data_IF_884812691286
#
_entry.id   IF_884812691286
#
_cell.length_a   1.000
_cell.length_b   1.000
_cell.length_c   1.000
_cell.angle_alpha   90.00
_cell.angle_beta   90.00
_cell.angle_gamma   90.00
#
_symmetry.space_group_name_H-M   'P 1'
#
loop_
_entity.id
_entity.type
_entity.pdbx_description
1 polymer ?
#
# COMPACT_ATOMS: atom_id res chain seq x y z
N UNK A 1 7.19 -0.03 -31.08
CA UNK A 1 6.82 -0.07 -30.04
C UNK A 1 7.26 0.67 -28.85
N UNK A 2 6.40 0.94 -28.35
CA UNK A 2 6.44 2.02 -27.82
C UNK A 2 7.09 1.96 -27.23
N UNK A 3 7.78 2.43 -26.51
CA UNK A 3 7.56 2.52 -25.75
C UNK A 3 7.41 3.26 -24.87
N UNK A 4 7.48 4.36 -25.18
CA UNK A 4 7.38 5.12 -24.65
C UNK A 4 7.18 5.50 -23.28
N UNK A 5 6.36 5.03 -22.86
CA UNK A 5 5.76 5.91 -21.48
C UNK A 5 6.16 4.81 -20.30
N UNK A 6 6.57 3.14 -21.18
CA UNK A 6 7.30 2.35 -20.04
C UNK A 6 6.91 2.08 -19.50
N UNK A 7 5.21 2.21 -19.18
CA UNK A 7 4.06 1.66 -18.28
C UNK A 7 3.59 0.37 -18.87
N UNK A 8 3.92 -1.00 -18.72
CA UNK A 8 2.91 -1.97 -19.27
C UNK A 8 1.54 -2.06 -19.11
N UNK A 9 0.59 -3.24 -19.04
CA UNK A 9 -0.44 -3.31 -18.95
C UNK A 9 -0.55 -3.93 -17.31
N UNK A 10 0.19 -4.67 -17.19
CA UNK A 10 0.54 -5.10 -15.56
C UNK A 10 0.55 -4.24 -14.70
N UNK A 11 2.01 -3.46 -14.82
CA UNK A 11 1.62 -2.82 -13.54
C UNK A 11 0.72 -1.84 -13.51
N UNK A 12 0.08 -1.36 -14.90
CA UNK A 12 -0.57 -0.38 -14.64
C UNK A 12 -1.88 -1.38 -13.94
N UNK A 13 -1.83 -2.44 -13.85
CA UNK A 13 -3.46 -3.42 -13.08
C UNK A 13 -2.78 -2.92 -11.72
N UNK A 14 -1.88 -3.10 -11.97
CA UNK A 14 -1.23 -3.75 -10.50
C UNK A 14 -1.12 -2.38 -9.32
N UNK A 15 -0.89 -0.93 -10.24
CA UNK A 15 -0.99 0.27 -9.54
C UNK A 15 -2.51 0.26 -9.22
N UNK A 16 -3.56 0.54 -10.16
CA UNK A 16 -4.94 0.10 -9.94
C UNK A 16 -5.07 -0.25 -8.55
N UNK A 17 -4.69 -1.73 -8.50
CA UNK A 17 -5.17 -2.80 -7.43
C UNK A 17 -5.09 -1.81 -6.10
N UNK A 18 -3.20 -1.73 -6.18
CA UNK A 18 -3.11 -0.41 -4.81
C UNK A 18 -3.64 0.34 -4.34
N UNK A 19 -4.00 1.48 -5.21
CA UNK A 19 -5.39 2.25 -4.77
C UNK A 19 -6.34 1.96 -4.56
N UNK A 20 -7.33 0.74 -5.37
CA UNK A 20 -8.06 0.26 -4.21
C UNK A 20 -7.83 -0.21 -3.04
N UNK A 21 -6.72 -1.09 -2.92
CA UNK A 21 -6.40 -1.70 -1.38
C UNK A 21 -6.12 -0.40 -0.55
N UNK A 22 -5.92 0.60 -0.63
CA UNK A 22 -5.58 1.42 0.00
C UNK A 22 -7.01 2.15 0.40
N UNK A 23 -7.88 2.44 -0.67
CA UNK A 23 -8.99 2.86 0.09
C UNK A 23 -10.06 1.48 0.48
N UNK A 24 -9.97 0.40 0.15
CA UNK A 24 -10.14 -0.52 0.82
C UNK A 24 -9.81 -0.59 2.80
N UNK A 25 -8.46 -0.29 2.80
CA UNK A 25 -8.06 -0.61 3.99
C UNK A 25 -8.35 0.69 5.21
N UNK A 26 -8.71 1.86 4.32
CA UNK A 26 -9.22 3.19 4.94
C UNK A 26 -10.52 2.76 5.36
N UNK A 27 -11.42 2.20 4.48
CA UNK A 27 -12.56 1.81 4.78
C UNK A 27 -13.08 0.93 5.88
N UNK A 28 -11.90 0.34 6.15
CA UNK A 28 -11.69 -1.01 7.63
C UNK A 28 -11.46 -0.05 8.51
N UNK A 29 -10.78 0.86 8.36
CA UNK A 29 -10.33 1.02 9.75
C UNK A 29 -11.45 2.71 10.50
N UNK A 30 -12.04 3.33 9.62
CA UNK A 30 -13.41 4.06 9.70
C UNK A 30 -14.24 3.38 9.76
N UNK A 31 -15.06 2.14 9.33
CA UNK A 31 -15.85 1.12 9.89
C UNK A 31 -15.26 0.31 10.23
N UNK A 32 -16.50 -0.29 11.85
CA UNK A 32 -16.10 -1.76 12.59
C UNK A 32 -16.28 -2.92 11.57
N UNK A 33 -16.70 -2.83 10.64
CA UNK A 33 -17.16 -4.03 9.47
C UNK A 33 -15.98 -5.50 9.71
N UNK A 34 -16.06 -6.30 9.35
CA UNK A 34 -15.06 -7.28 9.29
C UNK A 34 -14.69 -7.29 7.51
N UNK A 35 -13.40 -7.18 7.51
CA UNK A 35 -12.67 -7.23 6.04
C UNK A 35 -13.17 -8.11 5.04
N UNK A 36 -13.70 -8.71 5.02
CA UNK A 36 -14.25 -9.80 4.03
C UNK A 36 -15.33 -8.55 3.59
N UNK A 37 -16.28 -8.03 4.27
CA UNK A 37 -17.33 -7.65 3.83
C UNK A 37 -16.71 -5.81 3.22
N UNK A 38 -15.44 -5.97 3.32
CA UNK A 38 -15.02 -4.62 2.47
C UNK A 38 -14.03 -5.04 1.32
N UNK A 39 -13.96 -6.24 1.45
CA UNK A 39 -13.60 -6.72 0.12
C UNK A 39 -14.34 -7.07 -0.95
N UNK A 40 -15.76 -7.33 -0.33
CA UNK A 40 -16.82 -7.95 -1.23
C UNK A 40 -17.27 -6.54 -1.81
N UNK A 41 -17.22 -5.67 -0.83
CA UNK A 41 -17.85 -4.50 -1.83
C UNK A 41 -17.03 -3.78 -2.60
N UNK A 42 -15.72 -3.89 -2.33
CA UNK A 42 -14.81 -3.33 -3.38
C UNK A 42 -14.47 -4.44 -4.70
N UNK A 43 -15.26 -4.93 -4.95
CA UNK A 43 -14.96 -6.20 -5.71
C UNK A 43 -16.60 -5.87 -6.81
N UNK A 44 -17.25 -5.01 -6.07
CA UNK A 44 -18.33 -4.41 -6.89
C UNK A 44 -17.79 -2.77 -7.36
N UNK A 45 -16.57 -2.74 -7.44
CA UNK A 45 -16.68 -1.49 -7.71
C UNK A 45 -16.21 -1.06 -9.27
N UNK A 46 -16.40 -0.22 -9.92
CA UNK A 46 -16.06 -0.18 -11.39
C UNK A 46 -14.86 -0.35 -11.84
N UNK A 47 -14.07 0.33 -11.10
CA UNK A 47 -13.03 0.42 -11.23
C UNK A 47 -12.01 -1.04 -11.48
N UNK A 48 -12.30 -2.26 -10.78
CA UNK A 48 -11.96 -3.13 -10.00
C UNK A 48 -11.46 -3.72 -12.02
N UNK A 49 -12.27 -3.34 -12.57
CA UNK A 49 -12.24 -4.35 -14.05
C UNK A 49 -10.89 -3.52 -14.23
N UNK A 50 -10.21 -2.69 -14.69
CA UNK A 50 -8.61 -2.23 -14.48
C UNK A 50 -7.44 -2.79 -13.27
N UNK A 51 -7.91 -3.32 -12.64
CA UNK A 51 -7.03 -3.87 -11.38
C UNK A 51 -6.76 -5.15 -11.66
N UNK A 52 -5.91 -5.74 -11.17
CA UNK A 52 -5.25 -6.94 -10.63
C UNK A 52 -6.12 -7.66 -9.38
N UNK A 53 -7.11 -8.30 -9.83
CA UNK A 53 -8.11 -7.98 -8.52
C UNK A 53 -7.06 -9.43 -7.75
N UNK A 54 -6.57 -10.44 -8.07
CA UNK A 54 -5.38 -11.04 -7.14
C UNK A 54 -4.43 -10.40 -6.32
N UNK A 55 -4.20 -9.34 -7.06
CA UNK A 55 -3.10 -8.99 -6.57
C UNK A 55 -3.98 -8.04 -5.09
N UNK A 56 -5.15 -7.47 -5.44
CA UNK A 56 -5.97 -6.41 -4.89
C UNK A 56 -6.52 -7.48 -3.83
N UNK A 57 -7.06 -8.34 -3.89
CA UNK A 57 -7.40 -9.53 -2.32
C UNK A 57 -6.16 -9.86 -1.63
N UNK A 58 -4.91 -10.26 -2.04
CA UNK A 58 -3.88 -10.33 -1.53
C UNK A 58 -3.44 -9.13 -0.25
N UNK A 59 -3.36 -8.29 -1.08
CA UNK A 59 -3.03 -6.74 -0.39
C UNK A 59 -4.05 -6.97 0.84
N UNK A 60 -5.58 -6.62 0.38
CA UNK A 60 -6.32 -6.41 1.41
C UNK A 60 -6.28 -8.02 2.83
N UNK A 61 -6.41 -8.90 2.06
CA UNK A 61 -6.34 -10.06 3.00
C UNK A 61 -5.25 -9.69 3.82
N UNK A 62 -3.77 -9.67 3.56
CA UNK A 62 -2.74 -9.84 4.21
C UNK A 62 -2.59 -9.09 5.19
N UNK A 63 -3.38 -7.72 5.00
CA UNK A 63 -2.74 -6.52 5.62
C UNK A 63 -3.62 -6.14 6.90
N UNK A 64 -5.30 -7.04 6.60
CA UNK A 64 -6.17 -7.37 7.74
C UNK A 64 -5.62 -8.08 8.74
N UNK A 65 -5.60 -9.14 8.23
CA UNK A 65 -4.97 -10.43 9.08
C UNK A 65 -3.43 -10.39 9.55
N UNK A 66 -2.58 -9.29 9.26
CA UNK A 66 -1.38 -9.16 9.93
C UNK A 66 -1.40 -7.74 10.19
N UNK A 67 -2.24 -6.74 10.62
CA UNK A 67 -2.24 -5.47 11.04
C UNK A 67 -1.52 -5.17 11.95
N UNK A 68 -1.05 -5.71 12.74
CA UNK A 68 -0.46 -5.82 14.59
C UNK A 68 0.67 -6.08 13.94
N UNK A 69 1.30 -7.35 13.23
CA UNK A 69 2.62 -7.59 12.66
C UNK A 69 3.50 -6.28 11.67
N UNK A 70 2.98 -5.82 11.24
CA UNK A 70 2.96 -4.90 10.01
C UNK A 70 3.04 -3.43 10.91
N UNK A 71 1.92 -3.40 12.08
CA UNK A 71 2.43 -2.57 12.86
C UNK A 71 3.65 -2.16 13.74
N UNK A 72 3.69 -3.31 14.67
CA UNK A 72 5.09 -3.90 14.89
C UNK A 72 6.25 -2.91 14.39
N UNK A 73 6.24 -3.56 12.96
CA UNK A 73 7.48 -3.49 12.24
C UNK A 73 7.60 -1.66 11.92
N UNK A 74 6.49 -1.11 11.57
CA UNK A 74 6.29 0.49 11.38
C UNK A 74 7.05 1.60 12.93
N UNK A 75 6.62 0.43 13.59
CA UNK A 75 7.24 1.34 15.01
C UNK A 75 8.51 1.31 14.99
N UNK A 76 9.34 0.51 14.26
CA UNK A 76 10.68 1.08 14.57
C UNK A 76 11.24 1.83 13.63
N UNK A 77 10.55 1.92 12.67
CA UNK A 77 10.55 3.00 11.41
C UNK A 77 10.28 4.68 11.43
N UNK A 78 9.56 5.18 12.80
CA UNK A 78 9.15 6.09 12.49
C UNK A 78 8.98 6.74 14.30
N UNK A 79 8.75 7.63 14.72
CA UNK A 79 9.13 8.50 16.11
C UNK A 79 7.90 8.69 16.50
N UNK A 80 6.80 8.25 16.22
CA UNK A 80 5.24 7.96 16.27
C UNK A 80 5.05 6.54 16.79
N UNK A 81 3.49 6.71 17.21
CA UNK A 81 2.86 5.44 17.62
C UNK A 81 2.18 5.14 16.26
N UNK A 82 1.88 4.03 15.59
CA UNK A 82 0.74 3.54 14.35
C UNK A 82 0.09 3.98 14.61
N UNK A 83 -0.62 3.83 16.11
CA UNK A 83 -2.20 4.48 16.05
C UNK A 83 -2.22 5.83 16.13
N UNK A 84 -1.28 6.54 16.08
CA UNK A 84 -1.40 7.80 16.14
C UNK A 84 -1.57 8.31 14.12
N UNK A 85 -1.20 7.63 13.18
CA UNK A 85 -1.27 7.81 11.95
C UNK A 85 -2.84 8.16 11.93
N UNK A 86 -2.72 8.97 10.63
CA UNK A 86 -4.46 9.18 9.94
C UNK A 86 -4.59 7.60 9.25
N UNK A 87 -5.81 8.26 8.94
CA UNK A 87 -6.32 6.34 8.00
C UNK A 87 -5.57 6.43 6.73
N UNK A 88 -5.50 7.55 6.14
CA UNK A 88 -4.91 7.43 4.88
C UNK A 88 -3.36 6.91 4.87
N UNK A 89 -2.43 7.45 5.84
CA UNK A 89 -1.43 7.25 5.85
C UNK A 89 -1.31 5.92 6.22
N UNK A 90 -1.83 5.30 7.56
CA UNK A 90 -1.75 4.52 8.01
C UNK A 90 -1.79 3.38 6.37
N UNK A 91 -2.73 3.30 6.00
CA UNK A 91 -3.28 2.60 5.23
C UNK A 91 -2.11 2.39 3.56
N UNK A 92 -1.59 3.48 3.15
CA UNK A 92 -1.01 3.57 2.78
C UNK A 92 0.50 2.75 3.29
N UNK A 93 1.07 3.39 4.56
CA UNK A 93 2.48 2.70 4.70
C UNK A 93 2.28 1.34 4.85
N UNK A 94 0.93 0.75 5.22
CA UNK A 94 0.88 -0.80 5.69
C UNK A 94 1.11 -1.45 4.26
N UNK A 95 0.25 -0.85 2.79
CA UNK A 95 0.62 -1.13 1.79
C UNK A 95 2.22 -1.77 0.85
N UNK A 96 2.55 -0.72 1.40
CA UNK A 96 3.85 -0.42 1.08
C UNK A 96 5.12 -1.38 1.38
N UNK A 97 4.52 -1.02 3.33
CA UNK A 97 5.41 -2.26 3.80
C UNK A 97 5.47 -3.74 3.76
N UNK A 98 3.93 -4.24 3.54
CA UNK A 98 3.94 -4.99 2.60
C UNK A 98 4.41 -5.81 1.65
N UNK A 99 4.36 -4.92 0.52
CA UNK A 99 5.00 -5.31 -0.46
C UNK A 99 6.53 -5.57 -0.85
N UNK A 100 7.09 -4.24 0.59
CA UNK A 100 8.51 -4.86 0.37
C UNK A 100 8.80 -5.79 1.65
N UNK A 101 8.00 -6.48 1.79
CA UNK A 101 8.07 -7.65 2.89
C UNK A 101 7.78 -9.06 2.27
N UNK A 102 6.48 -8.98 0.64
CA UNK A 102 6.07 -10.02 0.30
C UNK A 102 5.92 -10.11 -0.92
N UNK A 103 6.62 -9.28 -1.47
CA UNK A 103 6.59 -9.29 -2.78
C UNK A 103 7.83 -8.80 -3.97
N UNK A 104 8.48 -9.37 -3.70
CA UNK A 104 10.11 -9.10 -4.06
C UNK A 104 10.22 -9.04 -5.40
N UNK A 105 9.18 -9.44 -6.26
CA UNK A 105 9.21 -8.98 -8.07
C UNK A 105 9.05 -7.57 -7.84
N UNK A 106 8.37 -6.76 -6.92
CA UNK A 106 8.70 -5.47 -7.12
C UNK A 106 9.32 -4.46 -6.87
N UNK A 107 10.37 -4.21 -7.36
CA UNK A 107 11.71 -3.44 -6.97
C UNK A 107 11.26 -2.31 -5.61
N UNK A 108 12.09 -2.18 -4.70
CA UNK A 108 11.65 -1.17 -3.70
C UNK A 108 11.48 0.23 -4.09
N UNK A 109 11.59 0.76 -5.09
CA UNK A 109 12.06 2.54 -5.56
C UNK A 109 10.51 2.49 -6.40
N UNK A 110 9.70 0.98 -7.30
CA UNK A 110 8.25 0.56 -7.84
C UNK A 110 7.27 1.18 -6.39
N UNK A 111 7.80 0.11 -5.27
CA UNK A 111 7.24 0.35 -4.18
C UNK A 111 6.58 1.31 -3.66
N UNK A 112 8.27 2.29 -3.57
CA UNK A 112 8.18 3.48 -2.63
C UNK A 112 7.23 4.60 -3.36
N UNK A 113 7.68 4.53 -4.67
CA UNK A 113 7.14 5.39 -5.67
C UNK A 113 5.43 5.72 -5.84
N UNK A 114 5.15 3.85 -5.84
CA UNK A 114 3.58 4.10 -6.09
C UNK A 114 2.86 4.57 -4.41
N UNK A 115 3.67 3.82 -3.31
CA UNK A 115 3.06 4.64 -2.03
C UNK A 115 3.05 6.28 -2.15
N UNK A 116 4.11 6.72 -2.49
CA UNK A 116 4.60 8.52 -2.51
C UNK A 116 3.03 9.13 -2.94
N UNK A 117 3.04 8.35 -4.28
CA UNK A 117 2.33 8.83 -5.21
C UNK A 117 0.44 8.85 -4.38
N UNK A 118 0.53 7.76 -3.83
CA UNK A 118 -0.95 7.59 -3.10
C UNK A 118 -1.64 8.99 -1.81
N UNK A 119 -0.21 8.72 -1.58
CA UNK A 119 0.14 9.99 -0.42
C UNK A 119 -0.35 11.34 -0.90
N UNK A 120 -0.22 11.71 -1.94
CA UNK A 120 0.31 12.94 -2.74
C UNK A 120 -1.00 13.57 -3.05
N UNK A 121 -2.13 12.57 -3.24
CA UNK A 121 -3.24 12.04 -4.25
C UNK A 121 -4.70 12.16 -2.53
N UNK A 122 -4.29 11.57 -1.92
CA UNK A 122 -5.06 11.07 -1.16
C UNK A 122 -4.80 11.48 0.44
N UNK A 123 -3.36 11.85 0.76
CA UNK A 123 -3.24 11.96 2.30
C UNK A 123 -3.10 13.54 2.34
N UNK A 124 -2.38 13.86 3.59
CA UNK A 124 -2.46 15.57 3.87
C UNK A 124 -1.41 15.73 3.48
N UNK A 125 -1.71 17.12 3.47
CA UNK A 125 -0.22 18.30 2.91
C UNK A 125 0.91 17.78 3.63
N UNK A 126 2.01 17.14 2.77
CA UNK A 126 3.26 16.63 3.30
C UNK A 126 3.44 15.43 3.98
N UNK A 127 2.14 14.57 3.97
CA UNK A 127 2.01 13.61 4.27
C UNK A 127 2.91 12.05 3.71
N UNK A 128 2.90 12.40 1.83
CA UNK A 128 4.29 12.03 0.98
C UNK A 128 5.30 12.03 1.79
N UNK A 129 6.65 12.61 2.29
CA UNK A 129 7.23 13.56 2.46
C UNK A 129 7.63 12.19 4.09
N UNK A 130 6.58 12.05 4.66
CA UNK A 130 6.91 11.09 6.02
C UNK A 130 6.65 9.40 5.48
N UNK A 131 5.77 9.34 4.36
CA UNK A 131 5.41 7.97 3.41
C UNK A 131 6.79 7.52 3.42
N UNK A 132 7.58 8.71 2.56
CA UNK A 132 8.68 8.26 1.60
C UNK A 132 9.99 8.05 2.67
N UNK A 133 10.30 8.33 3.69
CA UNK A 133 11.22 8.52 4.76
C UNK A 133 10.76 6.97 5.79
N UNK A 134 9.91 6.64 5.97
CA UNK A 134 9.41 5.24 6.60
C UNK A 134 9.63 4.43 5.91
N UNK A 135 9.32 4.54 4.61
CA UNK A 135 9.58 3.37 3.58
C UNK A 135 10.79 3.31 2.85
N UNK A 136 11.71 4.33 2.90
CA UNK A 136 13.16 3.94 2.70
C UNK A 136 13.59 3.79 4.17
N UNK A 137 13.10 3.85 5.04
CA UNK A 137 14.42 3.20 6.10
C UNK A 137 13.65 1.69 5.77
N UNK A 138 12.47 1.37 5.81
CA UNK A 138 11.97 0.17 5.28
C UNK A 138 12.56 -0.89 4.75
N UNK A 139 12.78 -0.34 3.57
CA UNK A 139 13.38 -1.21 2.57
C UNK A 139 15.17 -1.45 2.81
N UNK A 140 15.72 -0.46 3.31
CA UNK A 140 16.74 -0.76 3.64
C UNK A 140 17.01 -1.97 4.58
N UNK A 141 15.92 -2.24 5.73
CA UNK A 141 15.72 -3.35 6.41
C UNK A 141 15.33 -4.72 5.77
N UNK A 142 14.52 -4.32 4.64
CA UNK A 142 14.11 -5.51 4.33
C UNK A 142 14.32 -5.69 2.82
N UNK A 143 15.09 -4.79 2.37
CA UNK A 143 15.19 -5.03 0.94
C UNK A 143 17.01 -4.91 0.95
N UNK A 144 17.88 -4.96 1.70
CA UNK A 144 18.97 -5.10 1.94
C UNK A 144 20.34 -5.18 0.55
N UNK A 145 19.85 -6.36 0.21
CA UNK A 145 20.52 -6.43 -1.39
C UNK A 145 20.32 -5.89 -2.20
N UNK A 146 19.54 -5.15 -2.84
CA UNK A 146 18.93 -3.55 -3.40
C UNK A 146 19.56 -2.75 -3.28
N UNK A 147 19.98 -2.33 -1.82
CA UNK A 147 20.92 -0.91 -1.42
C UNK A 147 22.32 -0.90 -2.34
#
# INVERSE_FOLDING_TARGET
MARGTGINPASARRAVARKLAMQALYRWQINASPWQDVVNEFAGDEEMRKADRGYFNQLVTDVCTGSETLDSALAAWMDRKPAELDPVEHAVLWVGTHELRSAPDVPYRVVINEAVGLAKRFGATDSHKFVNAVLDAAARELRPHEH
#
